data_IF_922003392158
#
_entry.id   IF_922003392158
#
_cell.length_a   1.000
_cell.length_b   1.000
_cell.length_c   1.000
_cell.angle_alpha   90.00
_cell.angle_beta   90.00
_cell.angle_gamma   90.00
#
_symmetry.space_group_name_H-M   'P 1'
#
loop_
_entity.id
_entity.type
_entity.pdbx_description
1 polymer ?
#
# COMPACT_ATOMS: atom_id res chain seq x y z
N UNK A 1 52.15 -21.76 5.83
CA UNK A 1 51.40 -22.61 4.70
C UNK A 1 50.15 -21.16 4.48
N UNK A 2 50.96 -20.25 2.90
CA UNK A 2 49.97 -19.63 3.09
C UNK A 2 48.24 -19.96 2.08
N UNK A 3 47.36 -19.06 2.31
CA UNK A 3 46.16 -19.36 2.22
C UNK A 3 46.14 -18.57 0.59
N UNK A 4 46.22 -19.29 -0.17
CA UNK A 4 46.41 -18.17 -1.54
C UNK A 4 44.67 -18.49 -1.82
N UNK A 5 44.38 -16.95 -1.12
CA UNK A 5 42.72 -16.57 -1.58
C UNK A 5 43.28 -16.12 -3.11
N UNK A 6 42.58 -16.85 -3.72
CA UNK A 6 42.20 -16.33 -5.41
C UNK A 6 41.85 -14.45 -5.54
N UNK A 7 42.72 -13.77 -5.87
CA UNK A 7 41.92 -12.26 -5.98
C UNK A 7 41.58 -12.02 -6.87
N UNK A 8 41.33 -12.68 -7.86
CA UNK A 8 40.98 -12.23 -9.32
C UNK A 8 38.89 -12.94 -8.83
N UNK A 9 38.29 -13.50 -8.20
CA UNK A 9 37.16 -14.06 -8.22
C UNK A 9 36.26 -12.98 -7.83
N UNK A 10 35.65 -12.58 -8.86
CA UNK A 10 34.31 -11.11 -9.31
C UNK A 10 32.89 -11.99 -9.34
N UNK A 11 31.97 -11.38 -8.74
CA UNK A 11 30.46 -12.00 -8.60
C UNK A 11 30.17 -10.81 -9.50
N UNK A 12 29.16 -11.23 -10.59
CA UNK A 12 28.92 -10.31 -11.39
C UNK A 12 26.98 -10.34 -10.98
N UNK A 13 26.58 -9.34 -11.10
CA UNK A 13 25.15 -9.20 -10.19
C UNK A 13 24.43 -8.08 -11.11
N UNK A 14 23.14 -8.18 -11.62
CA UNK A 14 22.08 -7.21 -11.74
C UNK A 14 20.78 -6.46 -11.02
N UNK A 15 21.50 -5.24 -10.60
CA UNK A 15 20.64 -4.10 -9.55
C UNK A 15 19.67 -4.25 -10.49
N UNK A 16 18.47 -3.88 -10.14
CA UNK A 16 17.19 -3.13 -10.93
C UNK A 16 17.28 -1.77 -10.96
N UNK A 17 17.55 -1.06 -12.44
CA UNK A 17 18.30 0.24 -12.54
C UNK A 17 17.80 0.48 -13.73
N UNK A 18 16.20 1.36 -14.28
CA UNK A 18 15.56 1.67 -15.20
C UNK A 18 14.70 0.90 -15.72
N UNK A 19 14.78 0.24 -17.75
CA UNK A 19 14.21 -0.92 -18.14
C UNK A 19 15.15 -1.99 -18.39
N UNK A 20 16.72 -1.86 -18.37
CA UNK A 20 17.04 -2.89 -18.80
C UNK A 20 18.12 -3.34 -17.75
N UNK A 21 18.21 -2.94 -16.20
CA UNK A 21 18.87 -3.34 -15.04
C UNK A 21 20.38 -2.76 -15.02
N UNK A 22 21.37 -2.54 -14.09
CA UNK A 22 22.72 -2.34 -14.38
C UNK A 22 23.24 -3.37 -13.57
N UNK A 23 24.23 -4.06 -14.74
CA UNK A 23 25.34 -5.19 -13.80
C UNK A 23 26.34 -4.63 -13.27
N UNK A 24 26.46 -5.03 -12.78
CA UNK A 24 27.83 -4.65 -11.33
C UNK A 24 28.62 -5.99 -11.40
N UNK A 25 29.98 -5.73 -11.31
CA UNK A 25 30.81 -6.51 -10.86
C UNK A 25 31.35 -6.37 -9.48
N UNK A 26 31.35 -7.18 -8.16
CA UNK A 26 32.21 -6.98 -6.98
C UNK A 26 32.98 -8.22 -6.68
N UNK A 27 33.81 -7.67 -6.14
CA UNK A 27 35.45 -8.26 -5.17
C UNK A 27 34.35 -9.58 -4.98
N UNK A 28 34.06 -10.90 -4.84
CA UNK A 28 33.70 -11.92 -4.19
C UNK A 28 33.81 -11.71 -2.48
N UNK A 29 35.24 -11.54 -2.36
CA UNK A 29 35.72 -11.42 -0.80
C UNK A 29 34.81 -10.28 -0.28
N UNK A 30 34.37 -9.06 -0.87
CA UNK A 30 33.35 -7.98 -0.22
C UNK A 30 32.16 -8.33 -0.24
N UNK A 31 31.25 -9.37 -0.69
CA UNK A 31 30.12 -9.86 -0.87
C UNK A 31 29.31 -10.32 0.51
N UNK A 32 29.06 -10.18 1.36
CA UNK A 32 28.82 -10.28 2.50
C UNK A 32 27.24 -12.04 2.60
N UNK A 33 26.30 -11.07 1.68
CA UNK A 33 25.38 -11.70 1.08
C UNK A 33 24.53 -10.97 0.30
N UNK A 34 23.84 -11.84 -0.94
CA UNK A 34 22.75 -11.29 -1.37
C UNK A 34 21.32 -11.66 -0.93
N UNK A 35 20.96 -10.54 -0.03
CA UNK A 35 19.59 -10.83 -0.10
C UNK A 35 18.26 -11.05 -1.11
N UNK A 36 17.50 -11.68 -0.94
CA UNK A 36 16.36 -12.04 -1.67
C UNK A 36 15.15 -11.94 -0.98
N UNK A 37 13.77 -11.81 -1.44
CA UNK A 37 12.66 -12.40 -1.25
C UNK A 37 12.55 -13.66 -0.85
N UNK A 38 12.16 -14.33 0.12
CA UNK A 38 12.00 -16.21 0.36
C UNK A 38 10.86 -16.49 -0.75
N UNK A 39 11.46 -17.38 -1.31
CA UNK A 39 10.10 -17.94 -2.06
C UNK A 39 9.18 -18.40 -1.69
N UNK A 40 8.10 -17.27 -2.14
CA UNK A 40 6.71 -17.92 -1.63
C UNK A 40 5.74 -18.37 -3.31
N UNK A 41 5.34 -19.16 -2.94
CA UNK A 41 4.18 -19.70 -4.32
C UNK A 41 2.91 -18.97 -4.77
N UNK A 42 3.17 -18.07 -5.51
CA UNK A 42 1.87 -16.97 -6.08
C UNK A 42 0.92 -18.21 -6.07
N UNK A 43 -0.69 -17.61 -5.55
CA UNK A 43 -1.94 -18.17 -5.38
C UNK A 43 -2.15 -18.60 -6.79
N UNK A 44 -2.58 -20.05 -6.55
CA UNK A 44 -2.92 -20.84 -7.87
C UNK A 44 -4.37 -20.72 -8.37
N UNK A 45 -5.18 -20.01 -7.68
CA UNK A 45 -6.58 -19.67 -7.95
C UNK A 45 -6.72 -17.76 -7.09
N UNK A 46 -5.85 -17.26 -8.01
CA UNK A 46 -6.26 -15.34 -7.16
C UNK A 46 -7.77 -15.23 -7.14
N UNK A 47 -8.41 -15.42 -7.75
CA UNK A 47 -9.72 -14.66 -8.03
C UNK A 47 -10.75 -15.79 -6.60
N UNK A 48 -10.72 -17.02 -6.58
CA UNK A 48 -10.98 -17.88 -5.41
C UNK A 48 -10.59 -17.41 -4.69
N UNK A 49 -9.66 -17.06 -4.19
CA UNK A 49 -8.81 -16.51 -2.68
C UNK A 49 -9.27 -15.08 -2.81
N UNK A 50 -9.52 -14.15 -3.65
CA UNK A 50 -9.70 -13.40 -3.22
C UNK A 50 -11.84 -13.07 -2.57
N UNK A 51 -12.04 -14.12 -3.46
CA UNK A 51 -13.64 -13.99 -3.09
C UNK A 51 -13.66 -14.64 -1.83
N UNK A 52 -12.75 -15.47 -1.52
CA UNK A 52 -12.81 -16.07 -0.15
C UNK A 52 -12.37 -15.24 0.96
N UNK A 53 -11.43 -14.13 0.63
CA UNK A 53 -11.36 -13.14 2.11
C UNK A 53 -12.45 -12.09 1.71
N UNK A 54 -12.88 -11.59 0.73
CA UNK A 54 -14.00 -11.12 1.15
C UNK A 54 -15.30 -11.45 1.76
N UNK A 55 -15.68 -12.47 1.52
CA UNK A 55 -16.42 -13.31 2.39
C UNK A 55 -15.72 -14.14 4.02
N UNK A 56 -15.18 -13.91 4.32
CA UNK A 56 -14.72 -14.49 5.19
C UNK A 56 -13.07 -13.50 5.84
N UNK A 57 -13.89 -12.37 5.65
CA UNK A 57 -13.09 -11.02 6.62
C UNK A 57 -12.31 -11.19 7.74
N UNK A 58 -10.97 -10.63 7.87
CA UNK A 58 -10.56 -10.71 9.54
C UNK A 58 -11.22 -8.84 10.31
N UNK A 59 -11.52 -9.56 11.21
CA UNK A 59 -12.32 -8.23 12.25
C UNK A 59 -13.87 -7.77 11.69
N UNK A 60 -13.98 -7.69 11.00
CA UNK A 60 -15.21 -7.48 10.43
C UNK A 60 -16.29 -8.60 9.42
N UNK A 61 -17.81 -8.11 9.57
CA UNK A 61 -18.55 -9.03 8.80
C UNK A 61 -18.32 -8.86 7.22
N UNK A 62 -18.57 -9.59 6.50
CA UNK A 62 -18.71 -9.75 5.09
C UNK A 62 -18.68 -8.63 4.03
N UNK A 63 -17.82 -8.11 3.18
CA UNK A 63 -18.34 -7.15 2.27
C UNK A 63 -19.76 -6.33 2.37
N UNK A 64 -20.25 -7.42 1.66
CA UNK A 64 -21.58 -7.47 1.73
C UNK A 64 -22.55 -7.26 2.52
N UNK A 65 -22.29 -7.59 3.88
CA UNK A 65 -23.01 -7.56 5.15
C UNK A 65 -22.55 -6.18 5.34
N UNK A 66 -21.72 -5.52 5.26
CA UNK A 66 -21.19 -3.90 5.76
C UNK A 66 -21.28 -2.76 4.65
N UNK A 67 -21.53 -3.34 3.94
CA UNK A 67 -22.60 -2.21 2.70
C UNK A 67 -24.00 -2.53 2.70
N UNK A 68 -24.80 -3.27 3.50
CA UNK A 68 -26.08 -3.39 3.21
C UNK A 68 -26.93 -2.20 4.21
N UNK A 69 -27.35 -1.51 3.26
CA UNK A 69 -28.62 0.06 4.20
C UNK A 69 -27.20 0.83 4.01
N UNK A 70 -26.25 0.71 2.94
CA UNK A 70 -25.32 1.80 2.92
C UNK A 70 -25.49 2.51 1.27
N UNK A 71 -26.03 4.06 1.25
CA UNK A 71 -26.13 4.66 -0.15
C UNK A 71 -25.32 5.29 -0.94
N UNK A 72 -24.24 5.63 -0.49
CA UNK A 72 -22.99 5.71 -1.06
C UNK A 72 -21.16 4.70 -1.17
N UNK A 73 -20.93 4.94 -2.04
CA UNK A 73 -19.41 4.23 -1.74
C UNK A 73 -18.32 5.11 -1.71
N UNK A 74 -16.99 5.04 -1.25
CA UNK A 74 -15.74 6.01 -1.98
C UNK A 74 -14.72 4.82 -1.81
N UNK A 75 -14.13 3.86 -2.77
CA UNK A 75 -12.95 2.99 -2.78
C UNK A 75 -11.94 3.95 -3.04
N UNK A 76 -11.16 3.91 -2.47
CA UNK A 76 -9.51 4.55 -2.30
C UNK A 76 -8.51 3.45 -3.24
N UNK A 77 -7.37 3.65 -4.20
CA UNK A 77 -7.08 2.78 -4.62
C UNK A 77 -5.09 3.58 -4.94
N UNK A 78 -4.40 2.85 -5.34
CA UNK A 78 -3.12 3.27 -4.61
C UNK A 78 -3.16 3.64 -6.33
N UNK A 79 -2.02 4.72 -7.02
CA UNK A 79 -1.96 5.23 -7.98
C UNK A 79 -0.81 4.46 -8.67
N UNK A 80 -0.62 4.67 -10.47
CA UNK A 80 0.31 4.03 -11.21
C UNK A 80 1.35 3.49 -10.91
N UNK A 81 2.10 4.24 -9.43
CA UNK A 81 3.28 3.66 -9.19
C UNK A 81 3.69 2.49 -8.03
N UNK A 82 2.38 1.98 -8.12
CA UNK A 82 1.94 0.89 -7.05
C UNK A 82 1.83 -0.24 -7.81
N UNK A 83 2.70 -1.15 -7.81
CA UNK A 83 2.11 -2.56 -8.75
C UNK A 83 0.68 -3.26 -8.34
N UNK A 84 -0.42 -2.38 -7.90
CA UNK A 84 -1.28 -3.15 -7.17
C UNK A 84 -1.96 -3.57 -8.83
N UNK A 85 -3.09 -4.63 -8.63
CA UNK A 85 -3.55 -5.72 -10.22
C UNK A 85 -4.87 -5.04 -9.21
N UNK A 86 -5.04 -3.58 -9.59
CA UNK A 86 -6.51 -2.74 -9.33
C UNK A 86 -7.48 -3.16 -9.97
N UNK A 87 -7.91 -3.53 -11.08
CA UNK A 87 -9.00 -4.36 -12.20
C UNK A 87 -9.71 -5.74 -11.26
N UNK A 88 -8.23 -6.43 -10.85
CA UNK A 88 -8.81 -7.44 -10.48
C UNK A 88 -9.17 -7.45 -8.86
N UNK A 89 -8.96 -6.51 -7.99
CA UNK A 89 -9.33 -6.23 -6.69
C UNK A 89 -10.78 -5.66 -7.21
N UNK A 90 -11.23 -4.74 -7.94
CA UNK A 90 -11.97 -3.81 -7.53
C UNK A 90 -13.23 -5.03 -8.37
N UNK A 91 -12.97 -5.43 -9.36
CA UNK A 91 -14.54 -6.51 -9.88
C UNK A 91 -15.38 -7.26 -8.85
N UNK A 92 -14.78 -7.66 -8.17
CA UNK A 92 -15.69 -8.49 -7.01
C UNK A 92 -16.55 -7.56 -5.73
N UNK A 93 -15.25 -6.44 -5.46
CA UNK A 93 -15.91 -5.28 -4.39
C UNK A 93 -16.89 -4.52 -5.01
N UNK A 94 -17.11 -4.19 -6.44
CA UNK A 94 -17.57 -3.82 -7.39
C UNK A 94 -19.32 -4.26 -7.40
N UNK A 95 -18.83 -5.62 -7.60
CA UNK A 95 -20.30 -6.42 -7.45
C UNK A 95 -20.81 -6.45 -6.36
N UNK A 96 -20.14 -6.67 -5.23
CA UNK A 96 -20.56 -7.05 -3.85
C UNK A 96 -21.40 -5.63 -3.32
N UNK A 97 -20.87 -4.39 -3.16
CA UNK A 97 -21.20 -3.33 -3.23
C UNK A 97 -23.12 -3.38 -4.00
N UNK A 98 -22.92 -3.22 -5.01
CA UNK A 98 -23.80 -3.24 -5.77
C UNK A 98 -24.88 -4.36 -5.63
N UNK A 99 -24.47 -5.34 -5.22
CA UNK A 99 -25.58 -6.31 -4.67
C UNK A 99 -26.23 -6.00 -3.76
N UNK A 100 -25.59 -5.44 -2.50
CA UNK A 100 -25.69 -4.90 -1.22
C UNK A 100 -26.80 -3.64 -1.36
N UNK A 101 -27.05 -3.21 -2.64
CA UNK A 101 -28.02 -2.30 -3.52
C UNK A 101 -27.45 -0.86 -3.20
N UNK A 102 -25.99 -0.74 -3.79
CA UNK A 102 -25.45 0.70 -3.56
C UNK A 102 -25.51 0.70 -5.38
N UNK A 103 -26.10 2.08 -5.82
CA UNK A 103 -26.13 2.00 -7.43
C UNK A 103 -24.73 2.58 -7.63
N UNK A 104 -24.75 2.19 -8.81
CA UNK A 104 -23.11 2.33 -9.60
C UNK A 104 -23.11 3.81 -10.00
N UNK A 105 -23.63 4.81 -9.70
CA UNK A 105 -23.73 6.33 -9.61
C UNK A 105 -23.29 6.81 -8.31
N UNK A 106 -23.37 5.91 -7.19
CA UNK A 106 -22.83 6.62 -6.48
C UNK A 106 -21.71 5.87 -5.64
N UNK A 107 -20.93 5.38 -6.16
CA UNK A 107 -20.12 5.29 -6.47
C UNK A 107 -19.16 5.56 -6.55
N UNK A 108 -17.91 6.28 -6.31
CA UNK A 108 -16.78 6.73 -6.52
C UNK A 108 -15.18 6.31 -6.50
N UNK A 109 -14.59 5.87 -7.52
CA UNK A 109 -13.32 5.34 -7.13
C UNK A 109 -12.59 6.59 -6.85
N UNK A 110 -11.54 6.56 -6.04
CA UNK A 110 -10.79 7.44 -5.91
C UNK A 110 -8.77 7.55 -5.68
N UNK A 111 -8.18 7.59 -6.16
CA UNK A 111 -6.80 7.08 -7.02
C UNK A 111 -6.16 8.36 -5.67
N UNK A 112 -5.67 7.53 -4.96
CA UNK A 112 -4.75 8.11 -3.75
C UNK A 112 -3.84 8.62 -4.17
N UNK A 113 -3.69 9.80 -4.79
CA UNK A 113 -2.31 10.22 -5.49
C UNK A 113 -1.54 11.01 -4.30
N UNK A 114 -1.49 11.15 -3.40
CA UNK A 114 -0.91 12.12 -2.32
C UNK A 114 -1.07 13.61 -2.84
N UNK A 115 0.84 13.79 -3.27
CA UNK A 115 1.00 14.58 -4.13
C UNK A 115 1.71 14.39 -5.31
N UNK A 116 1.44 13.19 -5.97
CA UNK A 116 2.10 13.05 -7.14
C UNK A 116 0.88 13.48 -8.10
N UNK A 117 1.69 13.37 -9.18
CA UNK A 117 0.68 13.90 -10.76
C UNK A 117 -0.64 12.80 -11.17
N UNK A 118 -1.50 13.71 -11.44
CA UNK A 118 -2.90 12.35 -11.56
C UNK A 118 -2.24 11.39 -12.48
N UNK A 119 -3.43 10.08 -12.61
CA UNK A 119 -3.16 9.31 -13.67
C UNK A 119 -4.31 9.51 -15.01
N UNK A 120 -4.30 9.62 -15.95
CA UNK A 120 -5.37 10.27 -16.81
C UNK A 120 -5.10 9.55 -18.09
N UNK A 121 -6.04 9.51 -18.88
CA UNK A 121 -5.96 8.79 -20.50
C UNK A 121 -5.33 7.29 -20.20
N UNK A 122 -4.47 6.93 -21.00
CA UNK A 122 -4.42 5.82 -21.02
C UNK A 122 -3.82 4.74 -19.45
N UNK A 123 -3.06 5.75 -18.95
CA UNK A 123 -3.05 5.12 -17.35
C UNK A 123 -4.02 4.78 -16.96
N UNK A 124 -5.34 5.57 -16.86
CA UNK A 124 -6.43 5.59 -15.69
C UNK A 124 -6.71 3.91 -16.31
N UNK A 125 -7.07 3.59 -17.65
CA UNK A 125 -6.95 2.42 -18.05
C UNK A 125 -6.30 1.35 -17.80
N UNK A 126 -5.19 2.07 -18.00
CA UNK A 126 -3.95 0.75 -17.37
C UNK A 126 -4.38 0.10 -15.77
N UNK A 127 -4.76 1.38 -15.02
CA UNK A 127 -4.81 1.43 -13.54
C UNK A 127 -6.07 0.71 -13.09
N UNK A 128 -6.89 0.60 -13.56
CA UNK A 128 -8.48 0.10 -13.58
C UNK A 128 -9.11 -0.75 -14.64
N UNK A 129 -8.43 -1.24 -15.44
CA UNK A 129 -9.10 -1.48 -16.49
C UNK A 129 -10.26 -0.74 -17.78
N UNK A 130 -10.40 -1.24 -18.87
CA UNK A 130 -11.40 -0.31 -19.51
C UNK A 130 -13.07 -0.20 -19.26
N UNK A 131 -13.47 -1.28 -18.72
CA UNK A 131 -14.70 -1.65 -18.42
C UNK A 131 -15.22 -0.59 -16.97
N UNK A 132 -14.29 -0.43 -16.29
CA UNK A 132 -14.02 0.28 -14.95
C UNK A 132 -13.87 1.81 -15.41
N UNK A 133 -13.34 2.17 -15.83
CA UNK A 133 -12.86 3.55 -16.36
C UNK A 133 -14.24 3.86 -17.08
N UNK A 134 -14.71 3.21 -18.14
CA UNK A 134 -15.95 3.56 -19.12
C UNK A 134 -16.92 3.62 -18.03
N UNK A 135 -17.28 2.81 -17.10
CA UNK A 135 -18.82 2.73 -16.47
C UNK A 135 -18.64 3.29 -15.12
N UNK A 136 -18.22 3.72 -14.23
CA UNK A 136 -17.60 3.56 -12.91
C UNK A 136 -16.98 5.57 -13.05
N UNK A 137 -17.36 6.17 -11.83
CA UNK A 137 -16.40 7.64 -11.24
C UNK A 137 -15.54 7.33 -10.85
N UNK A 138 -14.27 7.45 -11.59
CA UNK A 138 -12.67 7.61 -11.42
C UNK A 138 -12.28 8.44 -11.34
N UNK A 139 -11.53 8.86 -10.19
CA UNK A 139 -11.15 10.12 -9.72
C UNK A 139 -9.78 10.50 -9.30
N UNK A 140 -8.99 11.40 -9.50
CA UNK A 140 -8.04 11.92 -8.60
C UNK A 140 -8.19 12.38 -7.78
N UNK A 141 -7.11 12.62 -6.97
CA UNK A 141 -7.00 13.30 -5.37
C UNK A 141 -6.19 14.27 -5.84
N UNK A 142 -6.02 15.36 -5.62
CA UNK A 142 -5.17 16.37 -5.50
C UNK A 142 -4.86 17.21 -4.52
N UNK A 143 -3.93 16.98 -3.45
CA UNK A 143 -3.34 17.36 -2.45
C UNK A 143 -3.04 18.59 -2.43
N UNK A 144 -3.28 19.54 -3.02
CA UNK A 144 -2.53 21.01 -3.38
C UNK A 144 -3.94 21.80 -3.46
N UNK A 145 -5.02 21.31 -3.58
CA UNK A 145 -6.57 22.04 -3.77
C UNK A 145 -7.20 22.16 -2.62
N UNK A 146 -7.25 23.18 -1.71
CA UNK A 146 -7.65 23.23 -0.16
C UNK A 146 -8.84 22.84 -0.17
N UNK A 147 -9.53 23.23 -1.52
CA UNK A 147 -11.85 22.91 -1.87
C UNK A 147 -11.77 22.04 -1.53
N UNK A 148 -11.26 21.48 -2.03
CA UNK A 148 -11.49 19.77 -2.18
C UNK A 148 -11.11 18.81 -0.67
N UNK A 149 -10.70 19.48 0.65
CA UNK A 149 -10.69 18.68 1.44
C UNK A 149 -11.49 19.22 2.92
N UNK A 150 -11.88 18.32 3.68
CA UNK A 150 -12.46 18.73 5.06
C UNK A 150 -11.43 18.91 6.32
N UNK A 151 -11.59 19.43 6.87
CA UNK A 151 -10.89 19.61 8.13
C UNK A 151 -11.39 19.02 9.32
N UNK A 152 -10.63 17.49 9.78
CA UNK A 152 -11.49 17.26 10.79
C UNK A 152 -10.56 16.90 12.34
N UNK A 153 -10.10 18.61 12.24
CA UNK A 153 -9.25 18.76 13.51
C UNK A 153 -7.71 18.48 13.61
N UNK A 154 -7.22 18.52 14.73
CA UNK A 154 -5.83 18.53 15.30
C UNK A 154 -5.35 17.37 15.40
N UNK A 155 -4.33 16.05 15.11
CA UNK A 155 -4.12 15.14 15.80
C UNK A 155 -3.32 15.69 17.11
N UNK A 156 -3.20 14.60 18.58
CA UNK A 156 -2.70 14.91 19.66
C UNK A 156 -0.91 15.17 19.15
N UNK A 157 -0.53 14.70 18.07
CA UNK A 157 1.26 15.32 17.69
C UNK A 157 1.16 16.55 16.79
N UNK A 158 0.04 17.52 17.23
CA UNK A 158 -0.24 18.66 16.18
C UNK A 158 -0.11 18.36 14.46
N UNK A 159 -0.33 17.54 13.79
CA UNK A 159 -0.83 17.58 12.46
C UNK A 159 -2.27 17.81 12.12
N UNK A 160 -2.60 18.97 11.22
CA UNK A 160 -3.50 19.46 11.10
C UNK A 160 -3.95 18.26 10.25
N UNK A 161 -5.65 18.00 10.01
CA UNK A 161 -6.24 16.95 9.57
C UNK A 161 -7.15 17.08 8.38
N UNK A 162 -6.49 16.71 7.12
CA UNK A 162 -7.56 17.68 6.13
C UNK A 162 -8.02 16.43 4.93
N UNK A 163 -8.58 15.87 5.06
CA UNK A 163 -8.85 14.87 4.02
C UNK A 163 -9.70 14.86 2.99
N UNK A 164 -9.65 14.59 1.67
CA UNK A 164 -10.64 14.49 0.42
C UNK A 164 -11.86 14.07 1.00
N UNK A 165 -12.57 15.18 0.37
CA UNK A 165 -14.22 15.42 0.84
C UNK A 165 -15.11 14.44 0.36
N UNK A 166 -14.98 13.79 -0.28
CA UNK A 166 -15.18 12.97 -1.81
C UNK A 166 -15.06 11.78 -0.86
N UNK A 167 -13.64 11.44 0.04
CA UNK A 167 -14.40 10.26 1.11
C UNK A 167 -15.12 10.33 2.20
N UNK A 168 -14.72 11.49 2.68
CA UNK A 168 -14.83 12.05 4.22
C UNK A 168 -16.90 11.70 3.99
N UNK A 169 -17.46 12.29 3.14
CA UNK A 169 -19.00 12.49 2.57
C UNK A 169 -19.20 11.27 2.05
N UNK A 170 -18.95 10.22 1.90
CA UNK A 170 -19.33 8.53 1.50
C UNK A 170 -19.63 7.94 2.81
N UNK A 171 -20.72 7.30 2.72
CA UNK A 171 -21.61 6.29 3.54
C UNK A 171 -20.72 5.11 3.70
N UNK A 172 -20.21 4.57 2.53
CA UNK A 172 -19.11 3.39 2.81
C UNK A 172 -17.73 3.55 2.62
N UNK A 173 -16.44 3.41 2.96
CA UNK A 173 -15.29 3.93 2.97
C UNK A 173 -14.69 2.50 2.42
N UNK A 174 -13.68 2.70 1.74
CA UNK A 174 -13.44 1.42 1.36
C UNK A 174 -11.82 1.46 1.19
N UNK A 175 -10.49 0.58 1.48
CA UNK A 175 -9.18 1.16 0.81
C UNK A 175 -8.66 -0.35 0.49
N UNK A 176 -8.40 -0.15 -1.17
CA UNK A 176 -7.83 -1.25 -2.48
C UNK A 176 -6.04 -1.06 -2.51
N UNK A 177 -5.25 -1.37 -1.24
CA UNK A 177 -3.95 -1.66 -1.68
C UNK A 177 -3.08 -2.35 -1.45
N UNK A 178 -1.77 -2.61 -1.40
CA UNK A 178 -0.66 -3.43 -1.34
C UNK A 178 0.61 -2.95 -0.14
N UNK A 179 0.41 -4.44 0.45
CA UNK A 179 1.32 -4.15 2.05
C UNK A 179 2.58 -4.67 1.46
N UNK A 180 3.41 -3.79 1.68
CA UNK A 180 5.04 -4.22 1.11
C UNK A 180 5.55 -3.41 2.62
N UNK A 181 6.94 -3.92 3.18
CA UNK A 181 7.58 -2.99 3.87
C UNK A 181 7.83 -1.49 2.72
N UNK A 182 8.18 -0.49 3.78
CA UNK A 182 7.94 0.74 3.39
C UNK A 182 9.16 1.48 4.19
N UNK A 183 10.19 2.17 3.94
CA UNK A 183 10.88 2.96 4.32
C UNK A 183 10.99 3.67 5.81
N UNK A 184 10.23 4.38 5.61
CA UNK A 184 10.01 5.05 7.20
C UNK A 184 8.40 4.78 7.66
N UNK A 185 7.52 3.79 7.30
CA UNK A 185 5.83 4.01 8.12
C UNK A 185 6.19 2.55 8.62
N UNK A 186 7.24 1.92 8.39
CA UNK A 186 7.35 0.15 8.68
C UNK A 186 6.96 -0.53 7.28
N UNK A 187 5.83 -0.51 7.49
CA UNK A 187 4.71 -0.93 6.10
C UNK A 187 3.79 -0.11 4.93
N UNK A 188 3.45 -0.20 4.14
CA UNK A 188 2.45 0.67 3.32
C UNK A 188 1.12 -0.58 3.42
N UNK A 189 -0.44 -0.09 2.77
CA UNK A 189 -1.38 -0.84 2.93
C UNK A 189 -2.28 0.30 4.07
N UNK A 190 -3.50 -0.38 3.68
CA UNK A 190 -4.82 -0.06 4.92
C UNK A 190 -4.39 1.23 4.65
N UNK A 191 -4.13 2.30 6.40
CA UNK A 191 -4.38 3.39 6.83
C UNK A 191 -3.98 4.32 5.77
N UNK A 192 -2.55 3.75 5.16
CA UNK A 192 -1.63 4.85 3.94
C UNK A 192 -2.18 5.33 3.22
N UNK A 193 -3.34 4.78 2.42
CA UNK A 193 -4.43 5.41 0.90
C UNK A 193 -5.04 6.37 1.89
N UNK A 194 -5.52 6.88 3.13
CA UNK A 194 -6.02 7.52 3.42
C UNK A 194 -4.75 8.95 3.61
N UNK A 195 -3.97 8.58 4.49
CA UNK A 195 -2.70 9.74 5.26
C UNK A 195 -1.49 9.01 4.88
N UNK A 196 -0.61 9.26 3.49
CA UNK A 196 -0.71 10.70 2.84
C UNK A 196 -1.91 10.68 1.42
N UNK A 197 -2.18 9.31 1.28
CA UNK A 197 -2.51 9.05 -0.01
C UNK A 197 -3.92 10.15 -0.46
N UNK A 198 -4.86 10.50 0.41
CA UNK A 198 -5.86 11.80 -0.05
C UNK A 198 -6.01 12.90 1.19
N UNK A 199 -4.62 12.81 1.60
CA UNK A 199 -4.66 14.28 2.59
C UNK A 199 -4.13 15.39 1.58
N UNK A 200 -4.17 16.47 2.20
CA UNK A 200 -3.92 17.80 1.78
C UNK A 200 -1.92 18.09 1.80
N UNK A 201 -1.58 18.41 1.22
CA UNK A 201 -0.57 19.04 1.52
C UNK A 201 -0.01 19.66 2.65
N UNK A 202 -0.52 20.58 3.60
CA UNK A 202 -1.05 20.95 4.87
C UNK A 202 -0.19 19.95 5.95
N UNK A 203 -1.45 18.77 5.53
CA UNK A 203 -1.22 17.40 6.46
C UNK A 203 -0.03 17.09 6.13
N UNK A 204 0.25 16.48 5.18
CA UNK A 204 1.38 15.84 4.37
C UNK A 204 2.89 16.91 4.96
N UNK A 205 2.92 18.12 5.10
CA UNK A 205 3.99 18.58 5.30
C UNK A 205 4.12 18.50 6.50
N UNK A 206 3.30 18.34 7.58
CA UNK A 206 3.62 18.48 9.01
C UNK A 206 4.03 16.84 9.62
N UNK A 207 3.15 15.94 9.03
CA UNK A 207 3.19 14.68 8.90
C UNK A 207 4.80 14.07 8.40
N UNK A 208 5.25 14.69 6.95
CA UNK A 208 6.63 14.48 6.73
C UNK A 208 7.84 15.31 7.24
N UNK A 209 7.43 16.17 8.53
CA UNK A 209 8.56 16.91 8.95
C UNK A 209 9.73 15.83 9.23
N UNK A 210 10.79 16.45 9.91
CA UNK A 210 11.81 15.77 10.53
C UNK A 210 11.37 15.26 12.47
N UNK A 211 10.69 15.94 12.81
CA UNK A 211 9.95 15.22 13.96
C UNK A 211 9.78 13.43 13.78
N UNK A 212 9.16 13.28 12.78
CA UNK A 212 8.73 11.87 12.18
C UNK A 212 9.50 11.41 11.85
N UNK A 213 10.40 12.00 10.82
CA UNK A 213 11.28 10.90 10.20
C UNK A 213 12.33 10.87 10.03
N UNK A 214 12.91 11.84 11.31
CA UNK A 214 14.39 11.74 11.81
C UNK A 214 14.14 10.41 13.29
N UNK A 215 12.73 10.26 13.38
CA UNK A 215 12.72 9.39 15.06
C UNK A 215 13.32 8.12 14.63
N UNK A 216 13.92 7.70 15.49
CA UNK A 216 14.75 6.11 15.24
C UNK A 216 13.60 4.69 14.51
N UNK A 217 12.55 5.01 15.12
CA UNK A 217 11.57 4.10 14.97
C UNK A 217 11.12 4.14 13.55
N UNK A 218 11.30 5.66 12.87
CA UNK A 218 10.10 5.68 11.50
C UNK A 218 11.23 4.83 10.33
N UNK A 219 11.45 3.75 10.82
CA UNK A 219 12.02 2.58 9.91
C UNK A 219 11.43 1.50 9.07
N UNK A 220 11.84 0.77 8.06
CA UNK A 220 11.37 -0.24 7.49
C UNK A 220 11.21 -1.89 8.35
N UNK A 221 9.87 -1.91 8.40
CA UNK A 221 9.76 -3.35 8.98
C UNK A 221 8.92 -2.82 10.56
N UNK A 222 9.67 -1.61 11.27
CA UNK A 222 8.90 -1.29 12.35
C UNK A 222 7.57 -0.65 12.49
N UNK A 223 7.03 -1.22 13.55
CA UNK A 223 5.42 -0.28 13.98
C UNK A 223 5.53 0.05 14.87
N UNK A 224 5.92 -1.04 15.97
CA UNK A 224 5.47 -0.18 17.56
C UNK A 224 6.82 0.84 17.77
N UNK A 225 6.30 1.65 18.20
CA UNK A 225 6.81 3.00 18.57
C UNK A 225 7.07 4.11 16.94
N UNK A 226 7.12 3.66 15.80
CA UNK A 226 6.88 3.95 14.58
C UNK A 226 5.86 5.36 14.87
N UNK A 227 6.22 6.48 14.89
CA UNK A 227 5.20 8.03 15.23
C UNK A 227 4.76 8.10 13.34
N UNK A 228 5.31 7.91 12.54
CA UNK A 228 4.61 7.66 11.45
C UNK A 228 3.72 6.82 11.17
N UNK A 229 3.64 5.36 11.50
CA UNK A 229 2.84 4.37 11.45
C UNK A 229 1.85 4.81 12.13
N UNK A 230 1.73 5.09 13.72
CA UNK A 230 0.71 5.36 14.39
C UNK A 230 -0.06 6.99 13.98
N UNK A 231 1.01 7.37 13.73
CA UNK A 231 0.13 8.61 13.17
C UNK A 231 -0.98 8.59 11.82
N UNK A 232 -0.28 7.88 11.22
CA UNK A 232 -1.44 7.24 9.81
C UNK A 232 -2.33 6.53 10.40
N UNK A 233 -2.21 5.66 11.02
CA UNK A 233 -3.50 4.86 11.76
C UNK A 233 -4.23 5.71 12.35
N UNK A 234 -3.75 6.64 13.64
CA UNK A 234 -4.87 7.72 14.13
C UNK A 234 -5.96 8.52 13.28
N UNK A 235 -4.97 9.19 11.84
CA UNK A 235 -5.47 9.83 11.23
C UNK A 235 -7.08 9.26 10.06
N UNK A 236 -6.55 8.02 10.42
CA UNK A 236 -7.24 6.99 9.36
C UNK A 236 -8.22 6.66 9.83
N UNK A 237 -7.87 6.49 11.55
CA UNK A 237 -9.63 6.04 12.51
C UNK A 237 -10.35 7.56 12.46
N UNK A 238 -9.90 8.50 12.36
CA UNK A 238 -10.59 9.78 12.71
C UNK A 238 -10.74 10.07 11.05
N UNK A 239 -10.81 9.76 10.16
CA UNK A 239 -11.41 9.77 8.77
C UNK A 239 -12.61 9.03 8.63
N UNK A 240 -12.24 7.43 8.88
CA UNK A 240 -13.21 6.32 9.29
C UNK A 240 -12.70 5.12 7.94
N UNK A 241 -12.73 4.13 8.03
CA UNK A 241 -12.44 3.06 6.99
C UNK A 241 -13.18 1.89 7.73
N UNK A 242 -14.52 1.75 6.78
CA UNK A 242 -15.27 0.38 6.89
C UNK A 242 -14.56 -0.82 6.59
N UNK A 243 -13.60 -0.69 5.64
CA UNK A 243 -13.14 -2.09 5.49
C UNK A 243 -11.86 -1.96 4.55
N UNK A 244 -11.00 -2.96 4.43
CA UNK A 244 -9.75 -2.78 3.11
C UNK A 244 -9.84 -3.90 2.59
N UNK A 245 -9.15 -3.62 1.73
CA UNK A 245 -8.48 -5.28 0.84
C UNK A 245 -6.99 -4.77 0.19
N UNK A 246 -6.10 -5.72 0.68
CA UNK A 246 -4.67 -5.59 0.15
C UNK A 246 -4.24 -6.79 -0.01
N UNK A 247 -3.79 -6.72 -1.11
CA UNK A 247 -3.12 -7.77 -1.74
C UNK A 247 -1.41 -7.76 -0.85
N UNK A 248 -0.69 -8.82 -1.26
CA UNK A 248 0.81 -9.29 -0.90
C UNK A 248 1.43 -9.54 -2.60
N UNK A 249 2.29 -9.60 -2.64
CA UNK A 249 3.29 -9.82 -4.09
C UNK A 249 4.30 -10.46 -4.02
N UNK A 250 4.23 -11.63 -4.66
CA UNK A 250 5.90 -12.17 -5.24
C UNK A 250 6.69 -11.17 -5.74
N UNK A 251 7.95 -12.24 -5.62
CA UNK A 251 9.54 -11.14 -6.79
C UNK A 251 9.12 -11.14 -7.89
N UNK A 252 7.83 -11.70 -8.73
CA UNK A 252 7.39 -11.56 -9.51
C UNK A 252 6.27 -10.37 -9.68
N UNK A 253 5.87 -9.73 -8.81
CA UNK A 253 4.05 -8.88 -8.88
C UNK A 253 3.37 -10.18 -9.02
N UNK A 254 3.03 -11.03 -8.72
CA UNK A 254 1.91 -11.71 -8.55
C UNK A 254 1.24 -11.91 -7.24
N UNK A 255 0.43 -12.25 -6.99
CA UNK A 255 -0.71 -12.40 -6.10
C UNK A 255 -0.21 -13.40 -4.96
N UNK A 256 0.17 -13.62 -3.82
CA UNK A 256 0.71 -14.15 -2.67
C UNK A 256 -0.28 -14.82 -2.05
N UNK A 257 -1.08 -13.14 -1.01
CA UNK A 257 -1.74 -13.49 -0.33
C UNK A 257 -2.84 -12.11 -0.87
N UNK A 258 -4.42 -12.32 -0.48
CA UNK A 258 -4.83 -11.66 0.01
C UNK A 258 -5.37 -11.28 1.57
N UNK A 259 -5.45 -10.22 2.14
CA UNK A 259 -6.35 -9.91 3.12
C UNK A 259 -7.18 -8.94 3.24
N UNK A 260 -8.44 -9.23 3.64
CA UNK A 260 -9.51 -8.32 3.75
C UNK A 260 -9.82 -8.14 4.84
N UNK A 261 -10.79 -6.92 5.56
CA UNK A 261 -11.53 -6.59 6.29
C UNK A 261 -11.49 -5.54 7.45
N UNK A 262 -10.91 -5.11 9.13
CA UNK A 262 -10.80 -4.53 9.14
C UNK A 262 -9.85 -3.59 9.01
N UNK A 263 -9.44 -2.43 9.33
CA UNK A 263 -8.35 -1.64 8.86
C UNK A 263 -6.81 -1.98 9.28
N UNK A 264 -7.14 -2.25 11.21
CA UNK A 264 -6.09 -2.65 11.77
C UNK A 264 -5.98 -4.19 11.79
N UNK A 265 -6.87 -5.16 11.84
CA UNK A 265 -6.64 -6.34 11.81
C UNK A 265 -6.15 -6.80 10.47
N UNK A 266 -6.90 -6.94 9.66
CA UNK A 266 -6.36 -7.13 8.52
C UNK A 266 -5.17 -6.35 7.97
N UNK A 267 -5.18 -5.74 8.38
CA UNK A 267 -3.48 -5.08 7.63
C UNK A 267 -2.69 -5.33 8.75
N UNK A 268 -2.51 -6.06 9.47
CA UNK A 268 -1.55 -6.68 10.89
C UNK A 268 -1.39 -8.28 10.43
N UNK A 269 -2.60 -8.93 10.12
CA UNK A 269 -2.11 -10.44 9.36
C UNK A 269 -1.36 -10.74 8.01
N UNK A 270 -1.96 -9.00 6.87
CA UNK A 270 -0.85 -9.16 5.82
C UNK A 270 0.05 -8.94 6.24
N UNK A 271 1.09 -7.96 7.47
CA UNK A 271 1.90 -7.35 7.71
C UNK A 271 2.69 -8.73 8.15
N UNK A 272 2.31 -9.58 8.97
CA UNK A 272 2.93 -10.69 9.42
C UNK A 272 3.25 -12.04 8.35
N UNK A 273 2.59 -12.09 7.32
CA UNK A 273 2.99 -12.79 6.01
C UNK A 273 4.00 -12.14 5.78
N UNK A 274 4.11 -10.67 5.36
CA UNK A 274 5.10 -10.01 4.62
C UNK A 274 6.66 -10.41 5.02
N UNK A 275 6.17 -9.97 6.59
CA UNK A 275 7.37 -10.54 7.93
C UNK A 275 8.20 -11.85 7.23
N UNK A 276 7.06 -13.02 6.94
CA UNK A 276 7.77 -14.15 6.91
C UNK A 276 8.54 -14.45 5.61
N UNK A 277 8.24 -13.62 4.76
CA UNK A 277 8.59 -13.82 3.60
C UNK A 277 9.58 -12.44 3.09
N UNK A 278 9.76 -11.12 3.83
CA UNK A 278 10.81 -10.27 3.24
C UNK A 278 11.68 -10.13 4.29
N UNK A 279 12.01 -10.66 5.54
CA UNK A 279 12.66 -10.77 6.75
C UNK A 279 13.90 -11.75 6.45
N UNK A 280 14.40 -10.97 6.29
CA UNK A 280 16.56 -11.97 6.43
C UNK A 280 16.97 -11.05 7.44
N UNK A 281 17.99 -12.17 7.91
CA UNK A 281 19.48 -11.65 8.93
C UNK A 281 20.45 -11.99 8.43
N UNK A 282 21.68 -11.30 8.59
CA UNK A 282 23.12 -10.85 8.11
C UNK A 282 23.75 -11.04 9.49
N UNK A 283 24.36 -11.90 10.02
CA UNK A 283 25.22 -12.61 10.95
C UNK A 283 26.07 -11.45 11.63
N UNK A 284 26.15 -10.36 10.72
CA UNK A 284 27.34 -9.17 11.07
C UNK A 284 26.68 -8.00 10.21
N UNK A 285 26.66 -6.78 10.83
CA UNK A 285 26.67 -5.20 10.59
C UNK A 285 27.36 -5.68 8.82
N UNK A 286 27.57 -4.68 7.89
CA UNK A 286 28.33 -4.34 6.56
C UNK A 286 28.24 -3.15 6.53
N UNK A 287 29.36 -2.75 5.94
CA UNK A 287 29.93 -1.29 5.36
C UNK A 287 29.36 -0.94 4.79
N UNK A 288 28.65 -1.46 3.73
CA UNK A 288 27.83 -0.93 2.51
C UNK A 288 26.78 -2.07 2.07
N UNK A 289 25.45 -1.59 2.41
CA UNK A 289 24.14 -1.94 1.55
C UNK A 289 24.36 -1.18 -0.02
N UNK A 290 23.90 -2.21 -1.38
CA UNK A 290 23.19 -1.91 -2.51
C UNK A 290 21.98 -2.25 -2.42
N UNK A 291 21.04 -1.67 -2.17
CA UNK A 291 19.30 -1.77 -2.66
C UNK A 291 18.94 -0.94 -4.01
N UNK A 292 18.08 -1.52 -4.43
CA UNK A 292 17.59 -0.54 -5.16
C UNK A 292 16.29 -0.56 -5.23
N UNK A 293 15.63 1.17 -5.01
CA UNK A 293 14.42 1.79 -4.43
C UNK A 293 13.32 1.87 -6.09
#
# INVERSE_FOLDING_TARGET
MGNDFDESASMSTVLAYGKSGLRVQLPARNVVRTLRYKSVSPLQDPDASLAQALAEPTGTPPLIEVATGRSSACILICDITRPVPNEQLLKPILNQIQQAGIARTDITILIATGLHRPNEGDELVELVGQEIADNYRVENHFGECPEDHEYLGESPRGVPIWIDRRYIEADLKITVGLIEPHFMAGYSGGRKLICPGIASIDTIRVWHGPRFLEHPQATTGCLDGNPVHEENTWIAKRAGCDFIVNVVLDDQRRPAKFVAGDMEAAFLEGVDFVRSVVVDTVERPVDLSLIHI
#
